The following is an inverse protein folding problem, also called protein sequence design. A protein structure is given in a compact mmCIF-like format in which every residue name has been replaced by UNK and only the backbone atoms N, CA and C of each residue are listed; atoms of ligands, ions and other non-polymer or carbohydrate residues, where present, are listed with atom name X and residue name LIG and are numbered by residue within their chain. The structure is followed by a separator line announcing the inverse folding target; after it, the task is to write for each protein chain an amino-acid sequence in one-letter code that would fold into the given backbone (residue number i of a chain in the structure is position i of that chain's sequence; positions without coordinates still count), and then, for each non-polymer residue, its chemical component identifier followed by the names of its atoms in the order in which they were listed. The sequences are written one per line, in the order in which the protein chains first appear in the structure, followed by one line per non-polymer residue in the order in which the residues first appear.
data_IF_932308805946
#
_entry.id   IF_932308805946
#
_cell.length_a   1.000
_cell.length_b   1.000
_cell.length_c   1.000
_cell.angle_alpha   90.00
_cell.angle_beta   90.00
_cell.angle_gamma   90.00
#
_symmetry.space_group_name_H-M   'P 1'
#
loop_
_entity.id
_entity.type
_entity.pdbx_description
1 polymer ?
#
# COMPACT_ATOMS: atom_id res chain seq x y z
N UNK A 1 -14.16 -20.15 7.34
CA UNK A 1 -13.34 -19.38 7.06
C UNK A 1 -11.90 -19.66 7.35
N UNK A 2 -10.67 -19.55 6.74
CA UNK A 2 -9.80 -20.21 7.12
C UNK A 2 -8.91 -18.37 7.06
N UNK A 3 -8.15 -18.14 8.56
CA UNK A 3 -7.34 -17.35 8.77
C UNK A 3 -6.26 -16.96 9.27
N UNK A 4 -5.02 -15.95 8.78
CA UNK A 4 -3.88 -15.84 8.64
C UNK A 4 -3.61 -14.37 9.94
N UNK A 5 -3.05 -14.47 10.92
CA UNK A 5 -2.66 -13.33 11.47
C UNK A 5 -1.74 -13.13 11.73
N UNK A 6 -1.11 -11.41 11.16
CA UNK A 6 0.11 -10.91 11.13
C UNK A 6 0.03 -9.81 12.68
N UNK A 7 0.19 -9.97 13.25
CA UNK A 7 1.08 -8.73 14.01
C UNK A 7 1.99 -7.76 13.67
N UNK A 8 1.47 -6.66 14.33
CA UNK A 8 2.27 -5.19 13.45
C UNK A 8 2.97 -5.36 14.02
N UNK A 9 3.97 -5.61 14.65
CA UNK A 9 5.61 -6.25 15.39
C UNK A 9 6.11 -7.13 14.97
N UNK A 10 5.16 -8.18 14.26
CA UNK A 10 5.94 -9.05 13.46
C UNK A 10 6.28 -8.49 11.95
N UNK A 11 5.91 -7.32 11.42
CA UNK A 11 6.61 -6.97 10.31
C UNK A 11 8.03 -6.90 9.85
N UNK A 12 8.15 -7.15 8.65
CA UNK A 12 9.76 -6.22 8.34
C UNK A 12 10.07 -4.84 9.10
N UNK A 13 11.03 -4.41 8.98
CA UNK A 13 11.14 -3.13 9.43
C UNK A 13 13.02 -2.63 8.28
N UNK A 14 12.84 -1.27 7.91
CA UNK A 14 14.24 -0.96 7.50
C UNK A 14 13.50 1.04 8.22
N UNK A 15 14.83 0.89 8.71
CA UNK A 15 15.30 2.90 9.05
C UNK A 15 16.56 3.22 8.34
N UNK A 16 16.22 3.75 7.26
CA UNK A 16 17.50 4.84 6.91
C UNK A 16 17.89 6.59 7.26
N UNK A 17 17.20 6.74 8.48
CA UNK A 17 17.39 8.05 9.14
C UNK A 17 16.15 8.74 8.15
N UNK A 18 15.53 8.94 7.11
CA UNK A 18 14.83 9.80 6.61
C UNK A 18 13.31 8.78 6.09
N UNK A 19 13.92 7.17 6.11
CA UNK A 19 12.42 6.73 5.64
C UNK A 19 12.33 5.49 7.03
N UNK A 20 11.57 5.50 7.48
CA UNK A 20 11.12 4.42 8.49
C UNK A 20 9.80 3.59 7.74
N UNK A 21 10.23 2.61 7.20
CA UNK A 21 9.31 1.65 6.57
C UNK A 21 8.84 -0.18 7.56
N UNK A 22 7.63 0.15 7.32
CA UNK A 22 7.28 -1.54 8.14
C UNK A 22 6.67 -2.35 6.51
N UNK A 23 7.09 -3.86 6.76
CA UNK A 23 6.61 -4.59 5.58
C UNK A 23 5.63 -5.79 6.08
N UNK A 24 4.19 -6.15 5.71
CA UNK A 24 3.73 -6.79 5.71
C UNK A 24 4.21 -8.39 4.87
N UNK A 25 5.07 -7.60 3.87
CA UNK A 25 5.62 -8.87 3.12
C UNK A 25 6.77 -8.49 2.77
N UNK A 26 7.81 -9.62 2.14
CA UNK A 26 8.80 -9.69 1.36
C UNK A 26 9.11 -8.69 0.94
N UNK A 27 10.05 -7.59 1.09
CA UNK A 27 10.34 -6.30 0.25
C UNK A 27 11.62 -5.94 0.73
N UNK A 28 12.54 -5.36 -0.52
CA UNK A 28 13.77 -4.74 -0.17
C UNK A 28 14.63 -6.08 0.95
N UNK A 29 15.17 -5.51 1.75
CA UNK A 29 16.39 -6.23 2.45
C UNK A 29 16.12 -7.19 3.41
N UNK A 30 14.26 -7.38 3.64
CA UNK A 30 13.66 -8.30 4.65
C UNK A 30 12.63 -9.29 3.58
N UNK A 31 13.40 -10.59 4.77
CA UNK A 31 12.72 -11.49 3.78
C UNK A 31 12.32 -12.68 4.69
N UNK A 32 11.12 -13.01 4.19
CA UNK A 32 10.51 -14.02 5.68
C UNK A 32 9.47 -15.46 4.52
N UNK A 33 10.18 -16.24 4.12
CA UNK A 33 9.28 -17.17 2.74
C UNK A 33 7.50 -17.60 3.47
N UNK A 34 7.06 -17.11 4.66
CA UNK A 34 6.16 -17.15 5.14
C UNK A 34 4.92 -16.18 4.82
N UNK A 35 5.94 -15.31 4.06
CA UNK A 35 5.83 -13.58 4.01
C UNK A 35 5.91 -13.11 2.55
N UNK A 36 5.87 -13.96 1.62
CA UNK A 36 5.91 -13.67 0.15
C UNK A 36 5.04 -12.39 0.13
N UNK A 37 3.67 -12.88 -0.15
CA UNK A 37 2.18 -12.75 -1.05
C UNK A 37 1.01 -13.17 0.13
N UNK A 38 -0.16 -12.29 -0.36
CA UNK A 38 -1.40 -13.01 -0.06
C UNK A 38 -2.21 -12.76 -1.28
N UNK A 39 -2.52 -13.90 -1.60
CA UNK A 39 -3.18 -13.73 -3.30
C UNK A 39 -2.62 -12.58 -4.17
N UNK A 40 -2.70 -12.02 -4.78
CA UNK A 40 -2.46 -10.84 -6.13
C UNK A 40 -1.86 -9.93 -4.94
N UNK A 41 -2.03 -9.50 -3.83
CA UNK A 41 -1.24 -8.68 -2.86
C UNK A 41 0.17 -9.02 -2.73
N UNK A 42 1.22 -8.46 -2.91
CA UNK A 42 2.38 -8.22 -3.59
C UNK A 42 3.04 -7.19 -2.00
N UNK A 43 2.78 -6.10 -1.90
CA UNK A 43 3.53 -5.43 -1.29
C UNK A 43 2.37 -4.37 -0.51
N UNK A 44 2.39 -4.63 0.91
CA UNK A 44 1.72 -3.51 1.90
C UNK A 44 2.67 -2.98 2.41
N UNK A 45 3.18 -1.90 2.18
CA UNK A 45 4.46 -0.87 3.31
C UNK A 45 3.83 -0.03 3.85
N UNK A 46 3.83 0.31 5.03
CA UNK A 46 3.51 1.45 6.08
C UNK A 46 5.00 1.92 5.89
N UNK A 47 4.71 3.85 5.08
CA UNK A 47 6.21 4.56 5.09
C UNK A 47 5.95 5.91 5.78
N UNK A 48 6.79 5.85 6.71
CA UNK A 48 7.17 7.21 7.48
C UNK A 48 8.43 7.95 6.65
N UNK A 49 8.31 9.01 5.82
CA UNK A 49 9.11 9.60 4.68
C UNK A 49 9.33 11.30 5.90
N UNK A 50 10.32 11.65 6.02
CA UNK A 50 11.04 13.03 6.45
C UNK A 50 10.72 13.89 5.46
N UNK A 51 10.45 15.16 5.44
CA UNK A 51 10.03 16.48 4.81
C UNK A 51 11.48 17.02 3.74
N UNK A 52 10.78 16.77 2.84
CA UNK A 52 11.42 17.14 1.71
C UNK A 52 12.09 15.56 0.84
N UNK A 53 12.13 14.58 1.60
CA UNK A 53 12.64 13.13 1.27
C UNK A 53 11.82 12.64 0.37
N UNK A 54 12.33 11.59 0.18
CA UNK A 54 12.10 10.64 -0.78
C UNK A 54 12.55 9.67 -1.68
N UNK A 55 11.72 8.86 -2.93
CA UNK A 55 12.39 8.65 -3.75
C UNK A 55 12.74 8.61 -4.89
N UNK A 56 14.02 9.07 -5.36
CA UNK A 56 14.68 8.92 -6.89
C UNK A 56 13.76 8.44 -7.90
N UNK A 57 13.84 8.71 -8.99
CA UNK A 57 13.42 7.88 -10.29
C UNK A 57 13.81 6.51 -9.94
N UNK A 58 12.82 5.57 -10.43
CA UNK A 58 12.97 4.01 -10.47
C UNK A 58 11.71 3.33 -11.40
N UNK A 59 11.91 2.65 -12.08
CA UNK A 59 11.35 2.25 -13.10
C UNK A 59 10.10 1.07 -12.10
N UNK A 60 9.18 0.64 -12.97
CA UNK A 60 8.08 -0.39 -12.73
C UNK A 60 7.79 -1.10 -13.83
N UNK A 61 7.23 -2.28 -14.27
CA UNK A 61 6.54 -2.34 -15.52
C UNK A 61 5.61 -4.18 -14.62
N UNK A 62 4.55 -4.14 -15.32
CA UNK A 62 3.87 -4.64 -15.01
C UNK A 62 3.36 -5.16 -13.52
N UNK A 63 3.23 -4.14 -13.05
CA UNK A 63 2.52 -4.00 -11.43
C UNK A 63 0.87 -2.93 -11.18
N UNK A 64 0.50 -2.93 -10.84
CA UNK A 64 -0.86 -1.98 -10.07
C UNK A 64 -0.22 -1.55 -8.58
N UNK A 65 0.39 -0.25 -8.91
CA UNK A 65 0.61 0.41 -7.81
C UNK A 65 -0.33 1.76 -7.21
N UNK A 66 -0.62 1.09 -6.05
CA UNK A 66 -1.41 1.99 -5.08
C UNK A 66 -0.71 2.84 -3.90
N UNK A 67 -1.37 3.96 -3.70
CA UNK A 67 -0.79 5.43 -3.14
C UNK A 67 -2.05 6.01 -1.88
N UNK A 68 -1.74 5.31 -0.75
CA UNK A 68 -2.66 5.83 0.27
C UNK A 68 -2.00 6.81 1.55
N UNK A 69 -1.93 8.08 1.31
CA UNK A 69 -1.25 9.19 2.22
C UNK A 69 -2.13 9.34 3.59
N UNK A 70 -1.39 8.57 4.60
CA UNK A 70 -2.58 8.67 5.93
C UNK A 70 -2.44 10.08 7.03
N UNK A 71 -1.64 10.57 6.31
CA UNK A 71 -0.87 12.05 6.98
C UNK A 71 0.13 12.55 5.90
N UNK A 72 0.00 13.76 5.62
CA UNK A 72 0.65 14.60 4.77
C UNK A 72 0.29 14.49 3.21
N UNK A 73 1.20 14.64 2.34
CA UNK A 73 1.06 15.16 1.08
C UNK A 73 2.27 14.75 0.35
N UNK A 74 2.01 13.59 -0.95
CA UNK A 74 3.29 12.96 -1.49
C UNK A 74 3.08 13.61 -2.82
N UNK A 75 4.27 14.13 -3.06
CA UNK A 75 4.30 14.91 -5.01
C UNK A 75 5.00 13.19 -5.50
N UNK A 76 4.50 12.84 -6.90
CA UNK A 76 4.12 12.08 -7.56
C UNK A 76 5.01 13.29 -9.24
N UNK A 77 5.98 12.27 -9.84
CA UNK A 77 6.45 12.46 -11.07
C UNK A 77 6.64 11.42 -11.82
N UNK A 78 6.18 11.09 -13.07
CA UNK A 78 6.47 9.87 -13.98
C UNK A 78 6.47 10.32 -15.21
N UNK A 79 6.89 9.03 -16.42
CA UNK A 79 7.33 9.34 -17.25
C UNK A 79 6.42 9.80 -18.70
N UNK A 80 5.02 9.62 -17.85
CA UNK A 80 4.15 9.85 -18.95
C UNK A 80 3.73 11.26 -18.78
N UNK A 81 4.55 11.82 -18.34
CA UNK A 81 4.52 13.17 -17.62
C UNK A 81 3.22 13.81 -16.63
N UNK A 82 3.13 13.36 -15.68
CA UNK A 82 2.47 13.83 -14.60
C UNK A 82 3.37 14.23 -13.29
N UNK A 83 2.38 15.07 -12.66
CA UNK A 83 3.27 16.03 -12.03
C UNK A 83 2.53 16.18 -11.39
N UNK A 84 1.85 15.32 -9.91
CA UNK A 84 0.65 15.66 -9.18
C UNK A 84 1.15 15.39 -7.48
N UNK A 85 0.21 16.28 -6.56
CA UNK A 85 0.64 15.73 -5.94
C UNK A 85 -0.77 14.79 -4.80
N UNK A 86 -0.48 13.99 -4.63
CA UNK A 86 -1.36 12.86 -3.72
C UNK A 86 -1.46 13.23 -2.17
N UNK A 87 -2.57 13.88 -2.01
CA UNK A 87 -2.90 14.61 -0.18
C UNK A 87 -3.64 13.45 0.46
N UNK A 88 -3.15 13.53 1.90
CA UNK A 88 -4.40 12.70 2.90
C UNK A 88 -5.74 12.75 2.23
N UNK A 89 -6.14 11.49 2.26
CA UNK A 89 -7.29 11.07 2.03
C UNK A 89 -7.82 11.46 0.68
N UNK A 90 -6.64 11.29 -0.39
CA UNK A 90 -6.67 10.99 -1.66
C UNK A 90 -5.97 9.15 -1.89
N UNK A 91 -6.16 8.71 -2.63
CA UNK A 91 -6.15 7.90 -3.38
C UNK A 91 -5.60 7.35 -4.65
N UNK A 92 -4.40 7.06 -4.81
CA UNK A 92 -3.75 7.01 -6.18
C UNK A 92 -3.44 5.73 -6.81
N UNK A 93 -3.54 5.72 -8.02
CA UNK A 93 -3.12 4.50 -8.63
C UNK A 93 -2.59 4.87 -9.69
N UNK A 94 -1.57 3.70 -10.47
CA UNK A 94 -0.52 3.92 -11.13
C UNK A 94 -0.68 2.69 -11.73
N UNK A 95 -0.86 2.27 -13.41
CA UNK A 95 -0.79 1.04 -13.68
C UNK A 95 0.34 1.12 -14.55
N UNK A 96 1.54 0.17 -14.09
CA UNK A 96 2.66 0.33 -14.73
C UNK A 96 2.97 -0.39 -16.14
N UNK A 97 2.38 -1.10 -16.43
CA UNK A 97 1.85 -2.20 -18.06
C UNK A 97 3.24 -2.25 -18.45
N UNK A 98 3.34 -1.46 -19.44
CA UNK A 98 4.59 -1.74 -20.31
C UNK A 98 6.12 -1.31 -19.61
N UNK A 99 6.18 -0.55 -18.78
CA UNK A 99 6.68 0.17 -18.18
C UNK A 99 7.00 1.66 -17.88
N UNK A 100 6.90 1.87 -16.82
CA UNK A 100 7.04 3.36 -16.30
C UNK A 100 8.07 3.29 -15.24
N UNK A 101 8.90 5.49 -15.31
CA UNK A 101 9.73 5.34 -14.42
C UNK A 101 8.83 6.86 -13.71
N UNK A 102 9.07 6.54 -12.53
CA UNK A 102 8.68 7.66 -11.54
C UNK A 102 9.50 8.00 -10.26
N UNK A 103 9.19 9.39 -9.57
CA UNK A 103 9.52 9.21 -8.40
C UNK A 103 8.98 10.14 -7.03
N UNK A 104 8.49 9.48 -6.17
CA UNK A 104 7.81 10.25 -5.37
C UNK A 104 8.82 10.91 -3.70
N UNK A 105 8.16 12.35 -3.56
CA UNK A 105 8.82 12.55 -2.18
C UNK A 105 7.72 13.23 -1.62
N UNK A 106 8.05 13.64 -0.57
CA UNK A 106 7.46 14.47 0.85
C UNK A 106 7.54 15.44 0.30
N UNK A 107 6.39 15.75 -0.49
CA UNK A 107 5.77 17.54 -0.69
C UNK A 107 5.78 18.45 0.19
N UNK A 108 5.71 18.00 1.58
CA UNK A 108 6.10 19.08 3.06
C UNK A 108 7.84 19.29 3.23
N UNK A 109 8.04 20.27 3.58
CA UNK A 109 9.57 20.66 3.53
C UNK A 109 9.98 20.78 5.41
N UNK A 110 8.93 20.19 6.27
CA UNK A 110 9.46 19.94 7.77
C UNK A 110 8.45 19.61 8.21
N UNK A 111 7.53 18.81 7.60
CA UNK A 111 6.79 17.30 8.24
C UNK A 111 6.95 15.99 7.51
N UNK A 112 6.98 14.91 8.40
CA UNK A 112 6.92 13.74 7.72
C UNK A 112 5.61 13.76 7.60
N UNK A 113 5.69 12.51 6.67
CA UNK A 113 4.21 11.90 5.54
C UNK A 113 4.09 10.52 6.47
N UNK A 114 2.94 10.08 6.15
CA UNK A 114 2.96 8.33 6.84
C UNK A 114 1.89 7.73 5.35
N UNK A 115 2.32 6.73 4.30
CA UNK A 115 1.55 6.79 3.90
C UNK A 115 1.34 5.19 3.90
N UNK A 116 0.66 4.43 2.95
CA UNK A 116 0.35 3.11 2.63
C UNK A 116 0.72 2.84 1.23
N UNK A 117 1.83 1.82 0.78
CA UNK A 117 1.84 1.88 -0.56
C UNK A 117 1.60 -0.10 -0.66
N UNK A 118 1.12 0.12 -1.72
CA UNK A 118 0.54 -1.19 -2.01
C UNK A 118 1.06 -1.64 -3.51
N UNK A 119 0.99 -3.27 -3.65
CA UNK A 119 1.13 -3.61 -5.12
C UNK A 119 0.73 -4.75 -5.14
N UNK A 120 -0.42 -4.46 -6.13
CA UNK A 120 -0.82 -6.05 -6.81
C UNK A 120 -0.64 -6.37 -8.20
N UNK A 121 -0.50 -7.50 -8.29
CA UNK A 121 -0.08 -8.50 -9.61
C UNK A 121 -1.17 -7.95 -10.37
N UNK A 122 -0.98 -7.21 -11.39
CA UNK A 122 -2.22 -7.44 -12.44
C UNK A 122 -2.29 -8.93 -12.83
N UNK A 123 -4.01 -8.79 -13.80
CA UNK A 123 -4.21 -10.01 -14.40
C UNK A 123 -4.43 -9.55 -16.09
N UNK A 124 -3.83 -8.78 -16.61
CA UNK A 124 -3.65 -8.35 -17.67
C UNK A 124 -2.14 -7.56 -18.07
N UNK A 125 -1.22 -8.41 -18.40
CA UNK A 125 -0.13 -7.98 -18.69
C UNK A 125 0.56 -6.88 -20.09
N UNK A 126 1.43 -5.78 -19.97
CA UNK A 126 1.85 -5.01 -21.22
C UNK A 126 0.29 -3.76 -21.79
N UNK A 127 -0.05 -3.79 -20.60
CA UNK A 127 -1.41 -2.67 -20.88
C UNK A 127 -0.48 -1.36 -20.94
N UNK A 128 -0.98 -0.18 -21.58
CA UNK A 128 -0.43 0.83 -21.88
C UNK A 128 -0.55 1.22 -20.24
N UNK A 129 0.82 2.34 -19.35
CA UNK A 129 0.57 2.84 -18.33
C UNK A 129 -0.53 4.25 -18.65
N UNK A 130 -0.95 3.74 -16.97
CA UNK A 130 -2.10 4.95 -17.07
C UNK A 130 -1.47 5.36 -15.45
N UNK A 131 -1.96 6.58 -14.93
CA UNK A 131 -2.37 7.02 -13.67
C UNK A 131 -3.33 7.97 -13.78
N UNK A 132 -4.60 7.53 -11.90
CA UNK A 132 -5.38 8.21 -11.23
C UNK A 132 -4.92 8.48 -10.34
N UNK A 133 -6.34 9.53 -9.87
CA UNK A 133 -5.96 9.82 -8.40
C UNK A 133 -7.47 10.63 -8.24
N UNK A 134 -7.95 10.46 -7.17
CA UNK A 134 -9.02 10.89 -6.64
C UNK A 134 -9.26 10.82 -5.05
N UNK A 135 -10.40 11.97 -4.55
CA UNK A 135 -10.90 12.21 -3.12
C UNK A 135 -11.40 11.00 -2.68
N UNK A 136 -10.56 10.38 -1.34
CA UNK A 136 -11.89 9.42 -0.81
C UNK A 136 -12.53 9.85 0.17
N UNK A 137 -12.89 11.28 0.68
CA UNK A 137 -13.51 11.62 1.47
C UNK A 137 -14.83 12.17 0.77
N UNK A 138 -14.82 11.82 -0.70
CA UNK A 138 -15.87 11.96 -1.38
C UNK A 138 -17.15 11.07 -1.37
N UNK A 139 -16.41 9.68 -0.88
CA UNK A 139 -16.71 8.62 -0.49
C UNK A 139 -17.13 7.56 0.82
N UNK A 140 -16.27 8.78 1.85
CA UNK A 140 -16.75 8.09 2.95
C UNK A 140 -17.80 7.46 3.07
N UNK A 141 -18.54 6.87 4.56
CA UNK A 141 -19.61 6.58 4.99
C UNK A 141 -19.13 5.68 6.26
N UNK A 142 -19.61 6.36 7.59
CA UNK A 142 -19.35 6.06 8.52
C UNK A 142 -19.88 4.94 8.60
N UNK A 143 -19.38 3.93 9.47
CA UNK A 143 -20.01 2.52 10.34
C UNK A 143 -20.41 1.78 8.82
N UNK A 144 -20.13 1.55 7.86
CA UNK A 144 -20.43 1.16 6.71
C UNK A 144 -18.64 0.84 5.71
N UNK A 145 -18.60 -0.09 4.82
CA UNK A 145 -17.76 -0.23 3.82
C UNK A 145 -17.87 0.80 2.75
N UNK A 146 -16.85 1.23 2.64
CA UNK A 146 -17.05 2.57 1.01
C UNK A 146 -15.64 1.91 0.25
N UNK A 147 -16.26 1.43 -0.76
CA UNK A 147 -15.42 1.39 -1.76
C UNK A 147 -14.54 2.55 -2.40
N UNK A 148 -13.08 2.18 -2.70
CA UNK A 148 -12.15 3.16 -2.89
C UNK A 148 -11.48 2.36 -4.21
N UNK A 149 -11.44 1.59 -4.58
CA UNK A 149 -10.88 1.13 -5.94
C UNK A 149 -11.66 -0.47 -6.31
N UNK A 150 -11.90 -0.57 -7.66
CA UNK A 150 -12.48 -1.91 -8.07
C UNK A 150 -11.84 -2.51 -9.34
N UNK A 151 -12.08 -3.53 -10.11
CA UNK A 151 -11.62 -3.26 -11.63
C UNK A 151 -12.10 -2.91 -12.72
N UNK A 152 -13.36 -2.19 -12.57
CA UNK A 152 -14.43 -1.60 -13.34
C UNK A 152 -13.96 0.35 -13.45
N UNK A 153 -13.76 0.30 -14.62
CA UNK A 153 -13.30 1.92 -14.65
C UNK A 153 -14.55 2.61 -14.64
N UNK A 154 -15.67 2.37 -14.88
CA UNK A 154 -17.27 2.92 -14.35
C UNK A 154 -17.95 2.74 -12.90
N UNK A 155 -16.83 1.99 -12.19
CA UNK A 155 -17.77 1.92 -10.54
C UNK A 155 -17.24 3.16 -9.85
N UNK A 156 -17.37 2.92 -8.30
CA UNK A 156 -17.00 3.69 -7.52
C UNK A 156 -15.45 3.75 -7.14
N UNK A 157 -14.58 4.83 -6.99
CA UNK A 157 -13.30 4.38 -6.76
C UNK A 157 -12.18 5.00 -8.17
N UNK A 158 -11.23 4.48 -7.83
CA UNK A 158 -10.31 4.50 -8.98
C UNK A 158 -10.35 2.62 -9.45
N UNK A 159 -9.62 2.74 -10.32
CA UNK A 159 -9.98 1.37 -11.10
C UNK A 159 -8.25 0.49 -11.42
N UNK A 160 -8.19 -1.23 -11.62
CA UNK A 160 -6.96 -1.66 -11.70
C UNK A 160 -7.04 -2.79 -12.27
N UNK A 161 -6.06 -3.22 -13.26
CA UNK A 161 -6.50 -4.60 -14.31
C UNK A 161 -6.12 -5.52 -13.41
N UNK A 162 -6.83 -5.52 -12.19
CA UNK A 162 -7.14 -7.13 -11.36
C UNK A 162 -8.37 -7.45 -10.83
N UNK A 163 -8.86 -8.15 -10.71
CA UNK A 163 -10.57 -8.93 -10.07
C UNK A 163 -10.26 -8.27 -8.47
N UNK A 164 -10.13 -6.99 -8.07
CA UNK A 164 -9.75 -6.64 -6.67
C UNK A 164 -10.78 -5.44 -5.94
N UNK A 165 -10.50 -5.27 -5.23
CA UNK A 165 -11.75 -4.56 -4.73
C UNK A 165 -11.02 -3.68 -3.10
N UNK A 166 -10.66 -2.67 -3.23
CA UNK A 166 -10.58 -1.86 -1.56
C UNK A 166 -11.50 -1.19 -1.28
N UNK A 167 -12.19 -1.29 0.30
CA UNK A 167 -13.12 -0.77 0.95
C UNK A 167 -11.82 0.17 1.99
N UNK A 168 -12.12 1.31 2.45
CA UNK A 168 -12.07 1.74 3.90
C UNK A 168 -13.03 1.57 4.47
N UNK A 169 -13.09 1.09 5.86
CA UNK A 169 -14.11 0.96 6.88
C UNK A 169 -13.69 2.03 7.89
N UNK A 170 -14.78 2.90 8.38
CA UNK A 170 -14.60 3.66 9.35
C UNK A 170 -15.46 3.67 10.64
N UNK A 171 -15.30 3.27 11.69
CA UNK A 171 -15.92 2.54 12.74
C UNK A 171 -16.12 3.79 13.93
N UNK A 172 -17.15 3.60 14.67
CA UNK A 172 -17.58 4.00 16.07
C UNK A 172 -17.36 3.03 17.09
N UNK A 173 -16.76 2.70 18.31
CA UNK A 173 -16.56 1.67 19.02
C UNK A 173 -18.34 1.40 19.36
N UNK A 174 -17.98 0.06 19.40
CA UNK A 174 -19.28 -0.97 19.95
C UNK A 174 -20.31 -1.22 18.40
N UNK A 175 -19.85 -0.46 17.14
CA UNK A 175 -20.39 -0.99 16.19
C UNK A 175 -20.10 -2.18 15.52
N UNK A 176 -20.98 -2.98 14.91
CA UNK A 176 -20.46 -4.38 14.33
C UNK A 176 -21.22 -4.48 12.82
N UNK A 177 -20.33 -4.86 11.53
CA UNK A 177 -20.45 -4.52 10.33
C UNK A 177 -20.08 -6.20 9.34
N UNK A 178 -21.05 -6.15 8.38
CA UNK A 178 -20.66 -7.54 7.89
C UNK A 178 -20.23 -7.01 6.28
N UNK A 179 -18.89 -7.83 6.20
CA UNK A 179 -18.94 -7.52 5.08
C UNK A 179 -18.87 -8.87 3.78
N UNK A 180 -19.38 -8.35 3.02
CA UNK A 180 -19.62 -9.38 1.62
C UNK A 180 -18.61 -9.37 0.71
N UNK A 181 -17.67 -10.80 0.13
CA UNK A 181 -16.93 -10.44 -0.78
C UNK A 181 -17.36 -10.70 -2.13
N UNK A 182 -16.63 -9.77 -3.19
CA UNK A 182 -17.34 -9.45 -3.91
C UNK A 182 -17.19 -10.46 -5.78
N UNK A 183 -16.55 -11.24 -5.03
CA UNK A 183 -16.43 -12.83 -6.08
C UNK A 183 -15.65 -13.54 -5.11
N UNK A 184 -16.60 -15.14 -5.62
CA UNK A 184 -16.39 -16.37 -4.99
C UNK A 184 -14.38 -16.28 -5.47
N UNK A 185 -14.00 -17.09 -4.41
CA UNK A 185 -12.87 -17.40 -4.32
C UNK A 185 -11.66 -16.23 -4.20
N UNK A 186 -11.98 -15.21 -3.75
CA UNK A 186 -11.20 -14.22 -3.01
C UNK A 186 -10.97 -14.42 -1.94
N UNK A 187 -9.93 -13.65 -1.27
CA UNK A 187 -9.47 -13.45 -0.04
C UNK A 187 -9.87 -12.15 0.23
N UNK A 188 -9.84 -11.13 1.58
CA UNK A 188 -9.79 -10.22 2.09
C UNK A 188 -8.02 -10.53 3.10
N UNK A 189 -7.37 -9.15 2.67
CA UNK A 189 -6.64 -9.06 3.53
C UNK A 189 -6.73 -7.54 4.59
N UNK A 190 -7.62 -7.57 5.74
CA UNK A 190 -7.95 -6.74 6.00
C UNK A 190 -6.57 -5.89 7.45
N UNK A 191 -6.41 -5.21 7.06
CA UNK A 191 -5.38 -4.34 7.87
C UNK A 191 -6.09 -2.72 8.48
N UNK A 192 -5.65 -3.01 10.06
CA UNK A 192 -5.94 -2.05 10.89
C UNK A 192 -4.74 -0.87 11.04
N UNK A 193 -5.81 0.25 10.43
CA UNK A 193 -4.86 1.33 10.47
C UNK A 193 -4.74 1.99 11.78
N UNK A 194 -6.40 2.28 12.32
CA UNK A 194 -6.40 2.61 13.61
C UNK A 194 -7.36 2.10 14.68
N UNK A 195 -6.89 2.53 15.70
CA UNK A 195 -8.24 1.82 16.87
C UNK A 195 -7.89 -0.11 16.75
N UNK A 196 -9.16 -0.40 17.35
CA UNK A 196 -9.42 -1.88 17.94
C UNK A 196 -10.62 -2.65 16.99
N UNK A 197 -10.21 -3.77 16.42
CA UNK A 197 -11.37 -4.41 15.95
C UNK A 197 -11.31 -6.03 16.37
N UNK A 198 -12.79 -6.91 15.96
CA UNK A 198 -12.40 -7.65 16.48
C UNK A 198 -12.91 -8.23 15.19
N UNK A 199 -12.43 -9.91 14.72
CA UNK A 199 -12.89 -10.43 13.26
C UNK A 199 -12.92 -11.55 13.84
N UNK A 200 -14.24 -12.48 13.83
CA UNK A 200 -13.80 -13.95 14.08
C UNK A 200 -13.45 -13.66 15.55
N UNK A 201 -12.19 -14.84 15.69
CA UNK A 201 -11.68 -15.21 17.29
C UNK A 201 -10.62 -14.20 17.22
N UNK A 202 -10.01 -13.47 16.27
CA UNK A 202 -8.84 -12.52 16.94
C UNK A 202 -8.77 -10.74 17.01
N UNK A 203 -9.07 -10.32 17.86
CA UNK A 203 -8.21 -8.86 18.19
C UNK A 203 -7.36 -8.65 17.75
N UNK A 204 -7.52 -7.52 16.79
CA UNK A 204 -6.37 -7.05 16.12
C UNK A 204 -6.48 -5.43 16.97
N UNK A 205 -4.74 -5.12 17.16
CA UNK A 205 -4.89 -3.91 17.06
C UNK A 205 -4.49 -3.05 16.44
N UNK A 206 -4.17 -1.63 16.65
CA UNK A 206 -3.47 -0.40 15.11
C UNK A 206 -2.56 -1.26 14.82
N UNK A 207 -2.55 -1.41 13.62
CA UNK A 207 -1.29 -1.99 12.22
C UNK A 207 -1.34 -3.33 12.17
N UNK A 208 -1.81 -4.06 12.60
CA UNK A 208 -2.23 -5.85 12.97
C UNK A 208 -3.21 -6.04 11.66
N UNK A 209 -3.15 -6.88 11.26
CA UNK A 209 -3.16 -7.54 9.63
C UNK A 209 -4.17 -8.94 10.10
N UNK A 210 -5.28 -9.85 9.01
CA UNK A 210 -5.76 -10.39 8.85
C UNK A 210 -6.34 -10.77 7.83
N UNK A 211 -5.14 -11.77 7.15
CA UNK A 211 -5.69 -12.63 5.98
C UNK A 211 -7.06 -13.88 6.22
N UNK A 212 -8.14 -13.46 5.05
CA UNK A 212 -8.81 -14.23 5.59
C UNK A 212 -9.65 -14.55 4.36
N UNK A 213 -9.58 -16.17 3.89
CA UNK A 213 -10.04 -16.90 2.82
C UNK A 213 -11.37 -17.82 3.47
N UNK A 214 -11.59 -18.27 2.17
CA UNK A 214 -12.80 -19.73 2.27
C UNK A 214 -13.74 -19.22 3.24
N UNK A 215 -14.31 -18.13 2.85
CA UNK A 215 -15.90 -17.21 3.27
C UNK A 215 -16.28 -16.26 2.15
N UNK A 216 -17.70 -16.40 2.18
CA UNK A 216 -18.23 -15.56 1.25
C UNK A 216 -18.67 -14.08 2.08
N UNK A 217 -18.55 -14.20 3.50
CA UNK A 217 -18.90 -13.10 4.37
C UNK A 217 -17.87 -13.26 5.54
N UNK A 218 -17.81 -12.60 6.48
CA UNK A 218 -17.36 -11.79 7.79
C UNK A 218 -18.24 -10.61 8.32
N UNK A 219 -17.83 -10.84 9.69
CA UNK A 219 -18.06 -9.48 10.54
C UNK A 219 -16.59 -8.98 11.50
N UNK A 220 -16.99 -7.75 11.42
CA UNK A 220 -16.24 -6.84 12.18
C UNK A 220 -16.74 -6.29 12.89
N UNK A 221 -16.41 -6.17 14.65
CA UNK A 221 -16.82 -5.63 15.67
C UNK A 221 -15.64 -4.51 15.87
N UNK A 222 -16.19 -3.51 16.07
CA UNK A 222 -15.03 -2.33 17.12
C UNK A 222 -14.95 -2.41 18.18
N UNK A 223 -13.81 -2.32 18.71
CA UNK A 223 -13.90 -2.20 20.32
C UNK A 223 -13.56 -0.89 21.03
N UNK A 224 -13.04 -0.19 19.57
CA UNK A 224 -12.48 1.04 19.94
C UNK A 224 -13.03 2.24 18.59
N UNK A 225 -13.12 3.46 18.27
CA UNK A 225 -13.32 3.99 16.90
C UNK A 225 -11.77 3.31 16.14
N UNK A 226 -12.17 2.72 15.35
CA UNK A 226 -11.27 2.12 14.15
C UNK A 226 -11.41 2.58 12.85
N UNK A 227 -10.22 2.88 12.31
CA UNK A 227 -10.33 2.34 10.37
C UNK A 227 -9.41 1.73 10.13
N UNK A 228 -10.06 1.05 9.09
CA UNK A 228 -9.48 -0.37 8.75
C UNK A 228 -9.39 -0.25 6.76
N UNK A 229 -8.60 -0.89 6.49
CA UNK A 229 -8.75 -1.02 4.90
C UNK A 229 -8.70 -2.05 4.87
N UNK A 230 -9.68 -2.62 3.78
CA UNK A 230 -10.09 -4.39 3.57
C UNK A 230 -9.66 -4.44 1.92
N UNK A 231 -8.70 -5.47 1.58
CA UNK A 231 -8.02 -5.54 0.21
C UNK A 231 -8.50 -6.81 -0.01
N UNK A 232 -9.42 -6.90 -0.75
CA UNK A 232 -10.24 -8.00 -1.51
C UNK A 232 -9.30 -8.29 -2.91
N UNK A 233 -8.51 -9.75 -3.10
CA UNK A 233 -7.95 -10.08 -4.28
C UNK A 233 -8.12 -11.63 -4.10
N UNK A 234 -7.90 -11.58 -5.55
CA UNK A 234 -7.98 -13.08 -6.14
C UNK A 234 -6.56 -13.78 -5.74
N UNK A 235 -7.16 -15.21 -4.87
CA UNK A 235 -6.32 -16.16 -3.95
C UNK A 235 -5.37 -17.48 -4.97
N UNK A 236 -6.10 -17.11 -5.92
CA UNK A 236 -5.18 -17.79 -7.01
C UNK A 236 -3.99 -17.57 -7.69
N UNK A 237 -3.47 -18.43 -7.57
CA UNK A 237 -1.71 -17.85 -8.01
C UNK A 237 -1.59 -18.63 -9.73
N UNK A 238 -1.64 -17.20 -10.35
CA UNK A 238 -1.44 -17.52 -11.86
C UNK A 238 0.18 -17.98 -11.48
N UNK A 239 0.27 -19.12 -11.96
CA UNK A 239 1.38 -19.62 -11.56
C UNK A 239 2.56 -19.57 -12.76
N UNK A 240 2.17 -18.54 -13.97
CA UNK A 240 3.29 -17.82 -14.60
C UNK A 240 3.90 -16.27 -14.32
N UNK A 241 3.27 -15.73 -12.96
CA UNK A 241 3.48 -14.77 -12.38
C UNK A 241 4.76 -14.86 -11.28
N UNK A 242 5.10 -16.47 -10.33
CA UNK A 242 6.13 -17.00 -9.43
C UNK A 242 7.60 -16.60 -10.50
N UNK A 243 7.78 -16.45 -11.70
CA UNK A 243 8.76 -15.87 -12.36
C UNK A 243 8.92 -15.01 -13.15
N UNK A 244 8.87 -13.42 -12.26
CA UNK A 244 9.29 -12.38 -12.86
C UNK A 244 10.95 -12.32 -12.91
N UNK A 245 11.60 -12.58 -13.72
CA UNK A 245 13.49 -12.58 -13.07
C UNK A 245 14.13 -11.21 -12.87
N UNK A 246 12.74 -10.22 -12.98
CA UNK A 246 13.19 -8.82 -12.80
C UNK A 246 12.72 -8.14 -11.38
N UNK A 247 12.28 -9.01 -10.49
CA UNK A 247 11.99 -8.57 -9.24
C UNK A 247 13.33 -8.45 -7.99
N UNK A 248 13.90 -9.38 -8.79
CA UNK A 248 15.75 -9.52 -8.20
C UNK A 248 16.06 -7.86 -8.45
N UNK A 249 16.30 -7.44 -10.00
CA UNK A 249 17.11 -6.56 -10.22
C UNK A 249 16.08 -5.05 -9.75
N UNK A 250 14.72 -4.75 -9.48
CA UNK A 250 14.30 -4.14 -8.44
C UNK A 250 14.37 -3.61 -7.47
N UNK A 251 14.69 -5.02 -6.67
CA UNK A 251 15.03 -4.86 -5.37
C UNK A 251 17.18 -4.59 -5.51
N UNK A 252 17.64 -4.82 -6.38
CA UNK A 252 19.21 -4.39 -6.85
C UNK A 252 19.10 -3.10 -7.08
N UNK A 253 18.20 -2.04 -7.29
CA UNK A 253 18.15 -0.65 -7.68
C UNK A 253 17.72 -0.18 -6.62
N UNK A 254 16.78 -0.49 -6.06
CA UNK A 254 16.49 0.08 -4.83
C UNK A 254 17.76 0.14 -3.71
N UNK A 255 18.36 -0.58 -3.69
CA UNK A 255 19.79 -1.21 -2.97
C UNK A 255 20.68 -0.02 -2.99
N UNK A 256 20.53 0.02 -4.73
CA UNK A 256 21.76 1.16 -5.02
C UNK A 256 21.29 2.52 -4.69
N UNK A 257 19.76 2.79 -5.13
CA UNK A 257 19.35 4.18 -4.93
C UNK A 257 19.69 4.38 -3.35
N UNK A 258 19.43 3.83 -2.08
CA UNK A 258 19.59 3.61 -0.94
C UNK A 258 20.66 4.49 -0.58
N UNK A 259 21.13 3.25 -1.28
CA UNK A 259 23.58 3.89 -0.89
C UNK A 259 23.42 5.31 -1.81
N UNK A 260 22.88 5.55 -2.76
CA UNK A 260 23.25 7.04 -3.58
C UNK A 260 22.95 8.03 -2.88
N UNK A 261 21.65 7.49 -2.13
CA UNK A 261 21.01 9.15 -1.18
C UNK A 261 21.79 9.33 0.21
N UNK A 262 22.42 7.90 0.73
CA UNK A 262 23.38 8.03 1.47
C UNK A 262 24.90 8.19 1.14
N UNK A 263 25.04 8.39 0.19
CA UNK A 263 26.10 9.13 -0.48
C UNK A 263 26.21 10.20 -0.60
N UNK A 264 25.47 10.79 -1.24
CA UNK A 264 24.86 12.18 -1.34
C UNK A 264 24.51 12.95 -0.28
N UNK A 265 24.12 12.67 0.90
CA UNK A 265 24.15 13.34 2.75
C UNK A 265 26.13 13.23 2.45
N UNK A 266 26.59 12.30 2.46
CA UNK A 266 27.61 12.55 3.21
C UNK A 266 28.94 13.57 2.31
N UNK A 267 28.29 13.96 0.71
CA UNK A 267 29.24 14.68 -0.16
C UNK A 267 28.81 15.78 0.10
N UNK A 268 27.47 16.39 0.81
CA UNK A 268 27.41 17.73 0.67
C UNK A 268 28.23 19.05 1.96
N UNK A 269 29.34 19.22 1.51
CA UNK A 269 29.58 20.45 2.48
C UNK A 269 29.58 21.40 3.07
N UNK A 270 27.72 21.91 2.73
CA UNK A 270 27.29 22.81 3.20
C UNK A 270 26.24 22.98 3.88
N UNK A 271 26.72 21.84 4.77
CA UNK A 271 25.75 21.41 6.54
C UNK A 271 26.49 22.25 7.52
N UNK A 272 27.94 22.54 7.81
CA UNK A 272 29.05 22.58 8.42
C UNK A 272 29.14 24.05 8.74
N UNK A 273 28.48 24.97 8.60
CA UNK A 273 28.62 26.44 8.33
C UNK A 273 27.28 26.97 9.24
N UNK A 274 26.26 26.72 10.17
CA UNK A 274 25.17 26.89 10.88
C UNK A 274 25.75 26.52 12.78
N UNK A 275 26.99 26.13 13.02
CA UNK A 275 27.42 26.10 14.55
C UNK A 275 28.21 27.22 14.52
N UNK A 276 28.40 28.72 14.71
CA UNK A 276 29.11 29.09 15.26
C UNK A 276 28.11 30.56 15.47
#
# INVERSE_FOLDING_TARGET
METIFHAADSRGSANHGWLQAKHSFSFAGWFNPERIQFGALRVLNDDIIQGGMGFGTHPHDNMEIITIPLRGDLEHKDSMGNTEVIREGEIQVMSAGTGVYHSEYNKNADKEINLLQLWIFPNKRNVEPRYAQIPIRSLHQKNEPFQILSPYADDQGVWIHQNAWFHMLDMDAEHAVYYDLKEEGNGVYAFVIEGEVEIGEHLLSKRDALGITETATFELAAHQDAQIILIEVPMVEDKTQTLCPNSHFIFLELRAQIARSLFLMRCNPLMEFLQS
#
